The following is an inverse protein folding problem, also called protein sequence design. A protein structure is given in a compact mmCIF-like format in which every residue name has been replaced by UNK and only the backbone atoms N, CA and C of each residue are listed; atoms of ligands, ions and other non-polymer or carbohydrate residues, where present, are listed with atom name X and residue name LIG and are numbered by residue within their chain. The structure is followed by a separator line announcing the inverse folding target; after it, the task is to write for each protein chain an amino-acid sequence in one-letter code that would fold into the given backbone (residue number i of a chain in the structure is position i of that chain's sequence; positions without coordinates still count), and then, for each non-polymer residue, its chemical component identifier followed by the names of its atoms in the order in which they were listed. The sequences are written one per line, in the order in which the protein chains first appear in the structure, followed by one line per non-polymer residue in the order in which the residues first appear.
data_IF_056010303164
#
_entry.id   IF_056010303164
#
_cell.length_a   1.000
_cell.length_b   1.000
_cell.length_c   1.000
_cell.angle_alpha   90.00
_cell.angle_beta   90.00
_cell.angle_gamma   90.00
#
_symmetry.space_group_name_H-M   'P 1'
#
loop_
_entity.id
_entity.type
_entity.pdbx_description
1 polymer ?
#
# COMPACT_ATOMS: atom_id res chain seq x y z
N UNK A 1 -18.75 2.28 -17.98
CA UNK A 1 -17.75 3.46 -18.02
C UNK A 1 -16.79 3.68 -18.37
N UNK A 2 -15.91 4.18 -18.90
CA UNK A 2 -14.49 3.83 -20.23
C UNK A 2 -13.82 4.21 -19.30
N UNK A 3 -12.53 3.67 -19.54
CA UNK A 3 -11.38 3.91 -18.65
C UNK A 3 -10.56 5.40 -19.14
N UNK A 4 -10.30 6.35 -18.24
CA UNK A 4 -9.96 7.54 -18.88
C UNK A 4 -8.07 7.69 -19.39
N UNK A 5 -7.38 6.42 -18.49
CA UNK A 5 -6.10 6.41 -18.59
C UNK A 5 -5.97 4.58 -19.89
N UNK A 6 -6.86 5.01 -20.46
CA UNK A 6 -6.80 3.70 -22.00
C UNK A 6 -5.68 3.89 -22.88
N UNK A 7 -4.81 3.40 -23.43
CA UNK A 7 -4.27 3.84 -24.22
C UNK A 7 -3.71 2.25 -24.86
N UNK A 8 -4.31 2.34 -25.87
CA UNK A 8 -4.13 0.70 -26.77
C UNK A 8 -2.35 0.17 -27.20
N UNK A 9 -1.47 1.07 -27.12
CA UNK A 9 -0.29 0.35 -27.15
C UNK A 9 0.35 -0.52 -25.91
N UNK A 10 -0.87 0.06 -24.93
CA UNK A 10 -0.07 -0.80 -23.83
C UNK A 10 -1.09 -1.57 -23.10
N UNK A 11 -0.32 -3.12 -23.55
CA UNK A 11 -0.85 -4.91 -23.12
C UNK A 11 -2.32 -4.82 -21.47
N UNK A 12 -1.96 -3.84 -21.07
CA UNK A 12 -2.25 -4.15 -19.87
C UNK A 12 -3.94 -3.06 -19.48
N UNK A 13 -3.47 -2.22 -20.31
CA UNK A 13 -5.29 -1.26 -20.47
C UNK A 13 -5.64 -2.19 -21.41
N UNK A 14 -7.31 -1.74 -20.89
CA UNK A 14 -8.38 -2.40 -21.52
C UNK A 14 -9.76 -0.74 -21.72
N UNK A 15 -10.39 -0.87 -22.31
CA UNK A 15 -11.50 0.29 -22.86
C UNK A 15 -11.95 0.28 -21.65
N UNK A 16 -12.31 -0.67 -20.60
CA UNK A 16 -13.02 -0.32 -19.13
C UNK A 16 -12.50 -0.54 -17.84
N UNK A 17 -10.83 -0.63 -17.89
CA UNK A 17 -10.15 -0.74 -16.87
C UNK A 17 -8.78 -1.47 -17.19
N UNK A 18 -8.04 -2.44 -16.58
CA UNK A 18 -7.02 -2.57 -16.26
C UNK A 18 -7.10 -4.44 -16.60
N UNK A 19 -5.42 -5.19 -16.69
CA UNK A 19 -5.43 -6.67 -16.85
C UNK A 19 -3.91 -6.81 -16.85
N UNK A 20 -4.06 -8.05 -16.43
CA UNK A 20 -2.80 -8.43 -16.06
C UNK A 20 -1.92 -9.17 -17.20
N UNK A 21 -0.83 -8.74 -17.44
CA UNK A 21 0.23 -9.25 -19.10
C UNK A 21 0.14 -10.37 -19.41
N UNK A 22 0.04 -11.56 -18.27
CA UNK A 22 0.05 -12.84 -18.46
C UNK A 22 -1.19 -14.07 -18.48
N UNK A 23 -1.68 -13.45 -17.45
CA UNK A 23 -3.11 -14.10 -17.47
C UNK A 23 -4.22 -13.05 -17.17
N UNK A 24 -5.21 -13.51 -17.39
CA UNK A 24 -6.55 -12.99 -16.90
C UNK A 24 -7.21 -13.04 -15.89
N UNK A 25 -7.43 -12.05 -15.11
CA UNK A 25 -8.16 -12.18 -13.85
C UNK A 25 -9.70 -12.30 -14.18
N UNK A 26 -10.04 -13.58 -13.69
CA UNK A 26 -11.61 -14.25 -13.65
C UNK A 26 -12.13 -13.92 -12.63
N UNK A 27 -12.79 -13.16 -12.63
CA UNK A 27 -13.76 -12.93 -11.12
C UNK A 27 -14.61 -14.33 -10.49
N UNK A 28 -14.38 -14.45 -9.25
CA UNK A 28 -15.32 -15.22 -8.79
C UNK A 28 -16.76 -15.27 -9.12
N UNK A 29 -17.70 -16.39 -9.77
CA UNK A 29 -18.97 -16.27 -9.93
C UNK A 29 -19.48 -16.27 -8.92
N UNK A 30 -20.45 -15.58 -8.37
CA UNK A 30 -21.52 -15.45 -6.97
C UNK A 30 -22.00 -17.03 -6.97
N UNK A 31 -21.88 -18.22 -7.24
CA UNK A 31 -22.03 -19.43 -7.18
C UNK A 31 -20.93 -19.83 -6.69
N UNK A 32 -19.83 -19.84 -6.82
CA UNK A 32 -18.56 -20.45 -6.68
C UNK A 32 -17.94 -19.70 -5.16
N UNK A 33 -18.63 -18.47 -4.70
CA UNK A 33 -18.05 -17.65 -3.52
C UNK A 33 -19.07 -18.85 -2.64
N UNK A 34 -20.64 -18.69 -3.08
CA UNK A 34 -21.54 -19.34 -2.25
C UNK A 34 -20.74 -20.77 -1.62
N UNK A 35 -20.47 -22.24 -3.19
CA UNK A 35 -19.94 -23.25 -2.50
C UNK A 35 -18.64 -22.88 -1.53
N UNK A 36 -17.68 -21.96 -2.14
CA UNK A 36 -16.46 -21.77 -0.90
C UNK A 36 -17.07 -21.52 0.27
N UNK A 37 -17.94 -20.57 0.53
CA UNK A 37 -18.34 -20.36 1.54
C UNK A 37 -18.96 -22.07 2.29
N UNK A 38 -19.75 -22.37 1.55
CA UNK A 38 -20.40 -23.82 2.22
C UNK A 38 -19.24 -24.38 2.64
N UNK A 39 -18.39 -24.79 1.77
CA UNK A 39 -17.09 -25.52 2.13
C UNK A 39 -16.58 -25.37 3.32
N UNK A 40 -16.03 -23.93 3.19
CA UNK A 40 -15.37 -23.44 4.32
C UNK A 40 -16.14 -23.95 5.53
N UNK A 41 -17.73 -23.59 5.42
CA UNK A 41 -18.55 -23.88 7.00
C UNK A 41 -18.49 -24.89 7.27
N UNK A 42 -18.48 -26.14 6.61
CA UNK A 42 -18.46 -27.73 6.31
C UNK A 42 -16.98 -28.34 6.96
N UNK A 43 -15.85 -27.82 6.31
CA UNK A 43 -14.64 -27.61 6.95
C UNK A 43 -14.49 -27.33 8.36
N UNK A 44 -15.01 -26.61 8.88
CA UNK A 44 -14.94 -25.52 9.79
C UNK A 44 -13.41 -24.80 9.73
N UNK A 45 -13.90 -23.82 10.46
CA UNK A 45 -12.45 -22.70 10.51
C UNK A 45 -11.68 -23.15 11.40
N UNK A 46 -10.43 -22.75 10.77
CA UNK A 46 -9.06 -23.11 11.65
C UNK A 46 -9.15 -22.44 13.07
N UNK A 47 -8.83 -22.85 14.15
CA UNK A 47 -9.15 -22.11 15.34
C UNK A 47 -8.38 -21.18 15.66
N UNK A 48 -8.20 -20.30 16.10
CA UNK A 48 -7.04 -18.92 16.37
C UNK A 48 -6.23 -19.57 16.67
N UNK A 49 -4.86 -19.46 17.02
CA UNK A 49 -3.60 -20.50 17.17
C UNK A 49 -4.01 -19.98 18.82
N UNK A 50 -3.69 -20.86 20.00
CA UNK A 50 -3.77 -20.77 21.04
C UNK A 50 -2.91 -19.82 21.28
N UNK A 51 -1.59 -20.41 20.59
CA UNK A 51 -0.34 -19.70 21.32
C UNK A 51 -0.26 -18.68 20.80
N UNK A 52 0.23 -17.72 21.46
CA UNK A 52 0.31 -15.95 20.84
C UNK A 52 1.64 -16.07 19.65
N UNK A 53 1.10 -14.95 18.75
CA UNK A 53 2.35 -14.84 17.95
C UNK A 53 3.58 -13.87 18.42
N UNK A 54 4.44 -14.62 18.83
CA UNK A 54 5.52 -13.34 19.13
C UNK A 54 5.81 -12.04 18.64
N UNK A 55 5.84 -11.39 19.57
CA UNK A 55 6.27 -9.62 18.92
C UNK A 55 7.30 -9.09 19.32
N UNK A 56 8.06 -8.71 18.60
CA UNK A 56 8.97 -8.03 19.27
C UNK A 56 9.06 -6.37 18.99
N UNK A 57 9.35 -6.04 20.34
CA UNK A 57 9.20 -4.42 20.55
C UNK A 57 9.66 -3.74 19.17
N UNK A 58 9.54 -2.48 18.53
CA UNK A 58 10.47 -1.92 17.63
C UNK A 58 11.62 -1.13 18.74
N UNK A 59 12.77 -0.92 18.02
CA UNK A 59 13.51 -0.06 19.02
C UNK A 59 13.22 1.79 18.30
N UNK A 60 12.52 2.02 18.88
CA UNK A 60 12.05 3.44 18.86
C UNK A 60 12.73 4.26 18.86
N UNK A 61 13.53 4.91 19.79
CA UNK A 61 15.08 5.84 20.26
C UNK A 61 15.86 5.70 18.68
N UNK A 62 16.00 4.13 18.11
CA UNK A 62 16.40 4.29 16.53
C UNK A 62 15.88 4.75 15.42
N UNK A 63 14.64 4.53 15.41
CA UNK A 63 13.84 4.79 14.49
C UNK A 63 13.82 5.95 13.90
N UNK A 64 13.35 6.84 15.67
CA UNK A 64 13.25 8.49 15.65
C UNK A 64 15.11 9.22 15.42
N UNK A 65 15.77 8.50 15.93
CA UNK A 65 17.14 8.95 15.85
C UNK A 65 17.42 9.04 14.60
N UNK A 66 17.16 7.85 13.79
CA UNK A 66 17.40 7.44 12.16
C UNK A 66 16.53 8.59 11.34
N UNK A 67 15.24 9.21 11.53
CA UNK A 67 14.62 9.25 10.77
C UNK A 67 14.63 10.74 10.65
N UNK A 68 15.73 11.35 11.85
CA UNK A 68 16.27 12.86 11.89
C UNK A 68 17.90 13.11 11.15
N UNK A 69 18.37 11.65 10.98
CA UNK A 69 19.43 12.10 10.20
C UNK A 69 20.24 12.48 9.10
N UNK A 70 19.26 12.53 8.34
CA UNK A 70 19.23 13.75 7.19
C UNK A 70 20.11 12.46 6.79
N UNK A 71 21.10 13.21 5.73
CA UNK A 71 22.25 12.18 4.51
C UNK A 71 23.22 10.95 5.84
N UNK A 72 23.14 11.21 6.95
CA UNK A 72 23.46 10.17 7.53
C UNK A 72 22.70 8.90 8.32
N UNK A 73 21.06 9.05 7.56
CA UNK A 73 20.26 7.80 7.72
C UNK A 73 20.81 6.55 7.20
N UNK A 74 20.66 5.46 8.14
CA UNK A 74 20.87 4.40 8.11
C UNK A 74 19.78 3.91 7.29
N UNK A 75 19.64 2.82 5.78
CA UNK A 75 18.97 2.10 5.64
C UNK A 75 18.34 1.13 6.49
N UNK A 76 17.08 1.36 6.94
CA UNK A 76 16.50 0.33 7.97
C UNK A 76 14.80 -0.02 7.08
N UNK A 77 14.59 -0.94 7.72
CA UNK A 77 13.62 -1.27 7.30
C UNK A 77 12.28 -1.98 8.45
N UNK A 78 11.58 -1.25 9.00
CA UNK A 78 10.70 -1.72 10.20
C UNK A 78 9.46 -2.54 9.89
N UNK A 79 9.44 -3.61 9.76
CA UNK A 79 8.11 -4.49 9.73
C UNK A 79 7.03 -4.40 10.58
N UNK A 80 6.12 -3.48 10.08
CA UNK A 80 4.54 -3.04 11.38
C UNK A 80 3.52 -3.95 11.69
N UNK A 81 3.48 -4.70 10.27
CA UNK A 81 2.33 -5.77 10.11
C UNK A 81 1.72 -5.84 8.85
N UNK A 82 0.94 -7.06 8.11
CA UNK A 82 1.24 -7.38 7.15
C UNK A 82 1.63 -7.20 6.22
N UNK A 83 1.32 -6.46 5.39
CA UNK A 83 2.37 -5.64 4.47
C UNK A 83 2.50 -4.05 4.66
N UNK A 84 2.08 -3.65 5.81
CA UNK A 84 3.01 -2.13 6.22
C UNK A 84 4.17 -2.32 6.61
N UNK A 85 5.50 -1.50 5.46
CA UNK A 85 6.42 -1.32 6.69
C UNK A 85 7.05 -0.19 6.16
N UNK A 86 7.92 0.33 7.73
CA UNK A 86 8.68 1.88 7.40
C UNK A 86 9.97 1.50 6.93
N UNK A 87 10.42 2.25 5.82
CA UNK A 87 11.50 2.09 5.24
C UNK A 87 12.03 3.56 5.40
N UNK A 88 13.04 3.82 6.29
CA UNK A 88 13.75 4.42 6.45
C UNK A 88 15.39 4.29 5.00
N UNK A 89 15.44 5.99 3.87
CA UNK A 89 16.39 5.25 3.12
C UNK A 89 16.77 6.55 2.65
N UNK A 90 17.86 6.94 1.95
CA UNK A 90 18.18 8.24 1.29
C UNK A 90 17.92 9.41 1.86
N UNK A 91 17.31 9.69 3.54
CA UNK A 91 17.07 10.36 4.14
C UNK A 91 15.59 10.85 3.87
N UNK A 92 15.15 9.72 4.03
CA UNK A 92 13.38 9.97 3.65
C UNK A 92 12.64 8.66 4.31
N UNK A 93 11.48 9.20 5.16
CA UNK A 93 10.71 8.31 5.72
C UNK A 93 9.53 7.21 4.54
N UNK A 94 9.72 6.44 3.98
CA UNK A 94 8.90 5.97 3.10
C UNK A 94 8.07 4.73 3.52
N UNK A 95 6.39 4.94 3.61
CA UNK A 95 5.55 3.58 4.44
C UNK A 95 4.85 2.91 3.54
N UNK A 96 4.76 1.75 3.01
CA UNK A 96 4.11 0.78 2.36
C UNK A 96 2.88 0.48 2.89
N UNK A 97 1.82 0.52 2.08
CA UNK A 97 0.86 0.22 2.23
C UNK A 97 -0.03 0.42 3.71
N UNK A 98 -0.26 1.35 3.83
CA UNK A 98 -0.39 1.82 5.23
C UNK A 98 -1.88 1.04 5.81
N UNK A 99 -2.11 0.01 6.97
CA UNK A 99 -2.79 -0.61 7.42
C UNK A 99 -2.70 -0.42 9.33
N UNK A 100 -3.56 0.28 9.81
CA UNK A 100 -3.66 0.15 11.10
C UNK A 100 -4.70 0.00 12.40
N UNK A 101 -5.49 0.07 10.87
CA UNK A 101 -7.31 0.12 11.39
C UNK A 101 -7.37 -1.72 11.81
N UNK A 102 -8.18 -2.32 12.88
CA UNK A 102 -7.89 -3.47 13.68
C UNK A 102 -8.68 -4.51 12.24
N UNK A 103 -9.43 -3.91 11.67
CA UNK A 103 -9.69 -4.73 10.29
C UNK A 103 -10.10 -4.20 8.93
N UNK A 104 -9.49 -5.11 8.09
CA UNK A 104 -9.26 -4.80 6.89
C UNK A 104 -10.62 -4.67 6.49
N UNK A 105 -11.37 -3.71 6.00
CA UNK A 105 -12.87 -4.03 5.83
C UNK A 105 -13.79 -2.84 5.44
N UNK A 106 -14.48 -2.34 4.67
CA UNK A 106 -15.52 -1.26 5.14
C UNK A 106 -15.99 -0.78 6.24
N UNK A 107 -16.07 -1.39 7.22
CA UNK A 107 -16.61 -1.50 8.45
C UNK A 107 -15.85 -2.45 9.69
N UNK A 108 -15.76 -1.19 11.01
CA UNK A 108 -14.68 -1.89 11.83
C UNK A 108 -15.63 -2.79 12.50
N UNK A 109 -16.84 -3.81 12.51
CA UNK A 109 -17.29 -4.86 13.18
C UNK A 109 -17.39 -5.72 12.99
N UNK A 110 -17.20 -5.73 11.00
CA UNK A 110 -16.85 -7.26 10.95
C UNK A 110 -15.95 -7.29 9.66
N UNK A 111 -15.65 -8.41 8.79
CA UNK A 111 -14.45 -8.35 8.23
C UNK A 111 -13.25 -9.43 9.09
N UNK A 112 -11.81 -10.04 8.55
CA UNK A 112 -10.60 -9.93 8.88
C UNK A 112 -10.41 -9.21 9.90
N UNK A 113 -9.87 -9.36 11.08
CA UNK A 113 -9.33 -8.86 11.79
C UNK A 113 -7.96 -9.03 12.33
N UNK A 114 -6.92 -7.85 12.74
CA UNK A 114 -5.74 -7.95 12.98
C UNK A 114 -5.18 -8.96 14.21
N UNK A 115 -4.45 -10.43 13.83
CA UNK A 115 -4.12 -10.89 15.25
C UNK A 115 -3.22 -10.70 16.04
N UNK A 116 -2.33 -9.67 15.46
CA UNK A 116 -1.25 -9.12 16.85
C UNK A 116 -1.46 -7.66 16.55
N UNK A 117 -0.73 -7.08 17.55
CA UNK A 117 -0.76 -5.51 17.51
C UNK A 117 -0.25 -4.78 16.29
N UNK A 118 -0.04 -3.92 15.88
CA UNK A 118 1.22 -3.15 15.15
C UNK A 118 2.13 -3.16 15.74
N UNK A 119 3.27 -3.37 14.69
CA UNK A 119 4.77 -3.30 15.51
C UNK A 119 4.96 -2.33 15.90
N UNK A 120 4.67 -0.62 15.40
CA UNK A 120 4.55 0.72 15.50
C UNK A 120 3.03 1.02 15.57
N UNK A 121 2.15 1.69 16.41
CA UNK A 121 1.43 2.49 16.27
C UNK A 121 1.55 3.88 15.25
N UNK A 122 0.37 4.41 14.76
CA UNK A 122 0.01 5.51 14.25
C UNK A 122 1.04 6.99 14.36
N UNK A 123 0.61 6.88 15.84
CA UNK A 123 1.32 7.94 17.09
C UNK A 123 3.11 7.87 17.18
N UNK A 124 3.43 6.40 16.96
CA UNK A 124 5.14 6.29 17.33
C UNK A 124 5.88 6.69 15.98
N UNK A 125 4.91 6.81 14.55
CA UNK A 125 5.59 6.76 13.44
C UNK A 125 6.46 8.03 13.55
N UNK A 126 7.81 8.34 13.25
CA UNK A 126 8.16 9.40 12.83
C UNK A 126 7.47 10.22 11.60
N UNK A 127 7.82 11.65 11.31
CA UNK A 127 7.62 12.36 10.39
C UNK A 127 7.43 11.16 9.08
N UNK A 128 6.33 11.14 8.39
CA UNK A 128 6.29 10.17 6.64
C UNK A 128 6.36 10.87 5.66
N UNK A 129 7.43 10.97 4.66
CA UNK A 129 7.42 11.69 3.61
C UNK A 129 6.88 10.95 2.62
N UNK A 130 6.59 9.74 2.37
CA UNK A 130 6.45 9.57 1.44
C UNK A 130 5.29 7.75 1.93
N UNK A 131 4.12 8.15 1.10
CA UNK A 131 3.44 6.41 0.97
C UNK A 131 3.09 6.12 -0.14
N UNK A 132 3.85 4.85 -0.30
CA UNK A 132 3.60 4.11 -1.69
C UNK A 132 2.30 3.05 -1.31
N UNK A 133 1.47 3.03 -2.13
CA UNK A 133 -0.14 2.46 -2.02
C UNK A 133 0.11 1.32 -3.54
N UNK A 134 0.47 0.05 -3.63
CA UNK A 134 0.27 -1.13 -4.18
C UNK A 134 -0.88 -1.11 -4.90
N UNK A 135 -2.20 -1.31 -4.30
CA UNK A 135 -3.46 -1.01 -4.98
C UNK A 135 -4.84 -0.96 -3.81
N UNK A 136 -5.97 -1.04 -4.18
CA UNK A 136 -7.16 -0.66 -3.23
C UNK A 136 -7.51 -2.02 -2.41
N UNK A 137 -7.30 -2.68 -2.46
CA UNK A 137 -8.34 -3.72 -1.81
C UNK A 137 -8.06 -3.15 -0.19
N UNK A 138 -8.82 -3.22 0.92
CA UNK A 138 -8.82 -2.89 1.89
C UNK A 138 -7.69 -2.95 2.95
N UNK A 139 -6.97 -4.33 2.51
CA UNK A 139 -5.77 -4.80 3.38
C UNK A 139 -4.37 -3.71 2.85
N UNK A 140 -4.48 -3.18 1.77
CA UNK A 140 -3.77 -2.29 1.52
C UNK A 140 -4.37 -0.66 2.05
N UNK A 141 -5.22 -0.79 1.47
CA UNK A 141 -5.58 1.10 1.21
C UNK A 141 -6.78 1.00 2.10
N UNK A 142 -6.12 1.60 3.36
CA UNK A 142 -6.69 1.70 4.63
C UNK A 142 -7.46 3.13 4.28
N UNK A 143 -8.20 2.91 4.89
CA UNK A 143 -8.97 4.77 5.10
C UNK A 143 -8.34 5.58 6.15
N UNK A 144 -8.66 5.07 7.11
CA UNK A 144 -8.45 5.54 8.42
C UNK A 144 -7.62 6.13 8.53
N UNK A 145 -6.02 5.19 8.02
CA UNK A 145 -4.81 5.30 8.06
C UNK A 145 -4.60 6.28 7.16
N UNK A 146 -4.47 6.48 5.82
CA UNK A 146 -4.31 7.29 5.28
C UNK A 146 -4.60 9.09 4.83
N UNK A 147 -5.84 8.74 5.75
CA UNK A 147 -6.47 10.10 6.19
C UNK A 147 -5.90 10.84 7.55
N UNK A 148 -5.38 9.69 8.65
CA UNK A 148 -4.56 10.28 9.79
C UNK A 148 -3.38 10.63 8.84
N UNK A 149 -2.89 9.68 8.09
CA UNK A 149 -1.39 10.47 7.64
C UNK A 149 -1.41 11.70 6.79
N UNK A 150 -2.63 11.99 6.25
CA UNK A 150 -2.26 13.30 5.31
C UNK A 150 -2.54 14.73 6.35
N UNK A 151 -2.64 14.02 7.44
CA UNK A 151 -3.76 15.36 8.89
C UNK A 151 -1.63 15.33 9.34
N UNK A 152 -0.94 14.51 9.03
CA UNK A 152 0.60 14.61 10.50
C UNK A 152 1.07 15.81 10.74
N UNK A 153 1.67 16.05 11.81
CA UNK A 153 2.32 17.05 12.19
C UNK A 153 3.54 17.29 11.12
N UNK A 154 3.78 18.36 10.72
CA UNK A 154 4.70 18.90 8.94
C UNK A 154 4.36 18.23 7.93
N UNK A 155 3.32 18.36 7.97
CA UNK A 155 2.21 18.48 6.36
C UNK A 155 2.12 16.93 6.28
N UNK A 156 1.47 16.63 5.37
CA UNK A 156 1.07 15.65 4.57
C UNK A 156 1.98 14.85 3.54
N UNK A 157 2.32 13.51 3.67
CA UNK A 157 2.87 13.08 2.48
C UNK A 157 2.95 12.87 1.20
N UNK A 158 3.77 12.66 0.65
CA UNK A 158 3.53 12.56 -0.78
C UNK A 158 2.65 10.91 -0.87
N UNK A 159 1.74 10.90 -1.19
CA UNK A 159 1.36 9.29 -1.76
C UNK A 159 1.55 9.33 -3.30
N UNK A 160 2.11 7.91 -3.78
CA UNK A 160 2.39 7.56 -4.64
C UNK A 160 1.40 6.41 -4.45
N UNK A 161 1.07 5.90 -6.36
CA UNK A 161 -0.09 5.13 -6.56
C UNK A 161 -0.06 4.52 -7.73
N UNK A 162 -0.96 3.19 -8.18
CA UNK A 162 -1.08 3.51 -9.37
C UNK A 162 -1.93 3.99 -9.85
N UNK A 163 -2.46 3.92 -11.49
CA UNK A 163 -3.53 4.84 -12.27
C UNK A 163 -4.91 4.39 -11.51
N UNK A 164 -5.61 5.19 -10.95
CA UNK A 164 -7.18 5.11 -11.10
C UNK A 164 -7.48 5.61 -9.28
N UNK A 165 -6.77 5.37 -8.69
CA UNK A 165 -6.73 6.56 -7.36
C UNK A 165 -7.11 7.78 -7.22
N UNK A 166 -6.08 8.39 -7.74
CA UNK A 166 -6.48 10.03 -7.38
C UNK A 166 -7.73 10.30 -6.99
N UNK A 167 -8.62 10.07 -7.78
CA UNK A 167 -10.32 10.47 -7.58
C UNK A 167 -10.85 10.40 -6.06
N UNK A 168 -10.31 8.68 -5.50
CA UNK A 168 -10.77 8.17 -4.47
C UNK A 168 -9.89 9.41 -3.25
N UNK A 169 -8.52 9.72 -3.50
CA UNK A 169 -7.82 10.61 -2.75
C UNK A 169 -8.63 11.83 -2.29
N UNK A 170 -8.87 12.85 -3.57
CA UNK A 170 -9.24 14.21 -4.01
C UNK A 170 -10.42 14.15 -3.23
N UNK A 171 -11.94 12.98 -3.09
CA UNK A 171 -12.63 12.81 -2.54
C UNK A 171 -12.92 13.16 -1.18
N UNK A 172 -11.48 13.25 -0.26
CA UNK A 172 -10.95 12.53 1.20
C UNK A 172 -10.56 13.99 1.64
N UNK A 173 -10.05 15.39 0.30
CA UNK A 173 -9.42 16.45 0.54
C UNK A 173 -7.94 15.99 0.56
N UNK A 174 -7.13 14.68 -0.11
CA UNK A 174 -5.88 14.50 -0.33
C UNK A 174 -5.63 14.62 -1.42
N UNK A 175 -4.66 15.79 -1.96
CA UNK A 175 -4.34 16.20 -2.95
C UNK A 175 -2.54 16.16 -3.30
N UNK A 176 -2.08 15.91 -2.42
CA UNK A 176 -0.83 15.88 -2.76
C UNK A 176 -0.21 14.21 -3.17
N UNK A 177 -1.14 13.82 -4.30
CA UNK A 177 -0.87 12.60 -5.43
C UNK A 177 -0.11 12.50 -6.29
N UNK A 178 0.76 11.16 -6.27
CA UNK A 178 1.52 11.25 -8.18
C UNK A 178 0.47 9.57 -8.10
N UNK A 179 0.18 9.48 -9.51
CA UNK A 179 -0.50 8.49 -9.97
C UNK A 179 0.54 7.99 -11.45
N UNK A 180 1.06 6.64 -10.80
CA UNK A 180 2.10 5.93 -11.83
C UNK A 180 1.55 5.01 -12.73
N UNK A 181 1.65 4.49 -13.75
CA UNK A 181 1.72 3.66 -14.99
C UNK A 181 2.48 2.09 -14.54
N UNK A 182 2.30 1.24 -15.01
CA UNK A 182 4.05 -0.07 -14.72
C UNK A 182 4.89 0.94 -15.74
N UNK A 183 6.07 0.69 -14.89
CA UNK A 183 7.14 0.87 -15.47
C UNK A 183 7.65 2.59 -15.61
N UNK A 184 6.55 3.41 -15.26
CA UNK A 184 6.31 5.10 -14.86
C UNK A 184 7.17 4.94 -13.52
N UNK A 185 8.20 5.80 -14.05
CA UNK A 185 8.96 6.24 -12.50
C UNK A 185 8.79 8.11 -11.97
N UNK A 186 8.66 8.31 -10.87
CA UNK A 186 8.54 9.28 -10.02
C UNK A 186 9.69 9.57 -9.69
N UNK A 187 10.55 10.45 -9.56
CA UNK A 187 12.13 11.10 -8.61
C UNK A 187 11.68 11.48 -7.54
N UNK A 188 12.02 10.83 -6.19
CA UNK A 188 11.64 11.73 -5.01
C UNK A 188 12.92 12.68 -5.13
N UNK A 189 12.64 13.66 -4.14
CA UNK A 189 13.50 15.17 -3.92
C UNK A 189 14.41 14.43 -2.53
N UNK A 190 15.51 13.70 -2.98
CA UNK A 190 16.42 13.51 -1.58
C UNK A 190 16.81 14.71 -0.81
N UNK A 191 17.74 13.97 0.70
CA UNK A 191 17.71 15.26 1.25
C UNK A 191 19.16 15.80 0.45
N UNK A 192 19.85 15.21 -0.54
CA UNK A 192 21.17 15.86 -0.93
C UNK A 192 20.13 16.10 -2.60
N UNK A 193 19.91 17.21 -3.26
CA UNK A 193 19.51 17.38 -4.56
C UNK A 193 20.41 17.02 -5.43
N UNK A 194 21.54 16.76 -5.13
CA UNK A 194 22.51 15.49 -6.31
C UNK A 194 22.19 14.16 -6.48
N UNK A 195 21.09 13.87 -5.58
CA UNK A 195 21.00 12.23 -5.84
C UNK A 195 19.73 12.15 -6.10
N UNK A 196 19.56 11.39 -7.28
CA UNK A 196 18.36 10.66 -7.72
C UNK A 196 17.55 9.61 -6.90
N UNK A 197 16.46 9.56 -6.53
CA UNK A 197 15.67 8.28 -5.66
C UNK A 197 14.71 8.11 -6.41
N UNK A 198 14.35 7.55 -7.58
CA UNK A 198 13.72 7.08 -8.53
C UNK A 198 13.10 5.83 -7.63
N UNK A 199 11.36 5.73 -8.02
CA UNK A 199 10.38 4.96 -7.08
C UNK A 199 9.72 4.74 -8.35
N UNK A 200 9.98 3.28 -8.86
CA UNK A 200 9.32 2.91 -10.14
C UNK A 200 8.14 1.91 -9.79
N UNK A 201 6.92 1.95 -10.47
CA UNK A 201 6.02 1.24 -10.54
C UNK A 201 6.02 -0.15 -11.47
N UNK A 202 5.90 -1.07 -10.66
CA UNK A 202 6.44 -2.46 -10.91
C UNK A 202 5.30 -3.30 -11.54
N UNK A 203 4.99 -4.15 -12.45
CA UNK A 203 4.13 -5.19 -12.78
C UNK A 203 3.64 -6.32 -11.96
N UNK A 204 2.57 -6.60 -10.88
CA UNK A 204 2.07 -7.52 -10.63
C UNK A 204 1.00 -8.51 -11.11
N UNK A 205 1.48 -9.82 -10.89
CA UNK A 205 0.15 -10.43 -11.01
C UNK A 205 -1.15 -10.57 -9.72
N UNK A 206 -2.01 -9.39 -9.97
CA UNK A 206 -2.73 -8.94 -9.33
C UNK A 206 -4.39 -8.54 -9.84
N UNK A 207 -5.05 -8.06 -8.95
CA UNK A 207 -6.34 -6.99 -9.59
C UNK A 207 -7.00 -6.44 -8.44
N UNK A 208 -7.52 -5.34 -9.07
CA UNK A 208 -8.07 -4.19 -8.09
C UNK A 208 -9.81 -4.46 -7.78
N UNK A 209 -10.20 -4.13 -6.29
CA UNK A 209 -11.40 -4.28 -5.65
C UNK A 209 -11.28 -2.96 -4.92
N UNK A 210 -12.46 -2.61 -4.78
CA UNK A 210 -13.15 -2.18 -3.13
C UNK A 210 -14.70 -2.18 -3.54
N UNK A 211 -15.49 -2.37 -4.32
CA UNK A 211 -16.75 -2.11 -4.37
C UNK A 211 -17.47 -3.77 -5.75
N UNK A 212 -18.40 -3.85 -5.53
CA UNK A 212 -18.85 -4.68 -6.86
C UNK A 212 -19.02 -4.32 -7.73
N UNK A 213 -18.86 -3.15 -7.78
CA UNK A 213 -18.91 -2.82 -9.29
C UNK A 213 -17.29 -2.02 -10.04
N UNK A 214 -16.29 -2.04 -9.27
CA UNK A 214 -14.79 -1.11 -9.52
C UNK A 214 -13.86 -1.89 -9.85
N UNK A 215 -14.30 -3.66 -9.78
CA UNK A 215 -13.37 -4.56 -9.96
C UNK A 215 -12.07 -4.24 -11.71
N UNK A 216 -11.30 -3.97 -11.55
CA UNK A 216 -10.09 -4.16 -12.42
C UNK A 216 -9.75 -2.85 -12.72
N UNK A 217 -10.89 -1.38 -12.54
CA UNK A 217 -11.03 0.04 -12.63
C UNK A 217 -10.12 0.48 -12.31
N UNK A 218 -9.08 0.55 -11.16
CA UNK A 218 -7.96 1.17 -10.92
C UNK A 218 -6.74 -0.30 -11.13
N UNK A 219 -5.40 0.40 -11.32
CA UNK A 219 -4.16 -0.50 -11.71
C UNK A 219 -3.95 -0.60 -10.30
N UNK A 220 -2.61 -1.92 -10.48
CA UNK A 220 -2.10 -2.20 -9.05
C UNK A 220 -0.64 -2.42 -9.37
N UNK A 221 0.22 -2.55 -8.52
CA UNK A 221 1.76 -2.92 -9.02
C UNK A 221 2.33 -2.94 -7.56
N UNK A 222 3.78 -3.35 -7.60
CA UNK A 222 4.60 -3.03 -6.71
C UNK A 222 5.45 -2.15 -6.66
N UNK A 223 6.40 -1.51 -5.93
CA UNK A 223 7.56 -0.73 -6.21
C UNK A 223 8.72 -1.32 -6.42
N UNK A 224 9.53 -0.29 -7.07
CA UNK A 224 11.10 -0.59 -6.97
C UNK A 224 11.63 1.00 -6.35
N UNK A 225 12.09 1.08 -5.47
CA UNK A 225 12.68 2.40 -4.54
C UNK A 225 14.56 2.22 -5.09
N UNK A 226 15.13 3.22 -5.65
CA UNK A 226 16.62 2.75 -6.18
C UNK A 226 17.21 4.12 -5.21
N UNK A 227 17.35 4.05 -4.05
CA UNK A 227 18.25 4.81 -3.33
C UNK A 227 19.45 4.63 -3.53
N UNK A 228 20.82 5.85 -3.56
CA UNK A 228 22.05 5.65 -3.85
C UNK A 228 22.54 4.52 -3.19
N UNK A 229 21.54 4.19 -1.50
CA UNK A 229 22.67 3.32 -0.52
C UNK A 229 22.21 1.78 -0.95
N UNK A 230 20.89 1.80 -1.21
CA UNK A 230 20.24 0.67 -1.42
C UNK A 230 18.85 0.79 -2.25
N UNK A 231 19.07 -0.62 -3.14
CA UNK A 231 17.45 -0.71 -3.56
C UNK A 231 16.38 -1.52 -3.10
N UNK A 232 15.33 -1.35 -2.64
CA UNK A 232 14.46 -1.90 -2.31
C UNK A 232 13.20 -2.49 -3.62
N UNK A 233 12.64 -4.04 -3.11
CA UNK A 233 11.82 -4.16 -4.20
C UNK A 233 10.86 -4.94 -3.60
#
# INVERSE_FOLDING_TARGET
MKNPYYNPAKKHHRPDGFQNNYQSFRGKRWHEILRWRWQAWRAGHPRPLQTPIPVVAPDLDFVHANAQAGLAMQPAATWIGHITVLLQIGGLNLLTDPVFSERCFPVQWAGPQRQTPAGLRLDQLPHIDVVLLSHNHYDHMDEASLVALSQQAGGAPLFITPLGHKHWFARRGIHHVVELDWWDEHVLPASDRSLRMPVVLTPAQHWSARTTRDALRSLWGGFAVLSPDCHVF
#
